data_IF_425330488118
#
_entry.id   IF_425330488118
#
_cell.length_a   1.000
_cell.length_b   1.000
_cell.length_c   1.000
_cell.angle_alpha   90.00
_cell.angle_beta   90.00
_cell.angle_gamma   90.00
#
_symmetry.space_group_name_H-M   'P 1'
#
loop_
_entity.id
_entity.type
_entity.pdbx_description
1 polymer ?
#
# COMPACT_ATOMS: atom_id res chain seq x y z
N UNK A 1 58.87 33.95 -83.45
CA UNK A 1 56.88 34.06 -83.03
C UNK A 1 57.42 33.44 -81.07
N UNK A 2 56.57 34.21 -80.15
CA UNK A 2 56.63 34.17 -78.69
C UNK A 2 55.17 33.84 -78.40
N UNK A 3 55.31 32.28 -77.57
CA UNK A 3 54.66 32.40 -76.86
C UNK A 3 53.25 30.90 -77.32
N UNK A 4 53.78 30.15 -75.99
CA UNK A 4 52.63 28.99 -75.82
C UNK A 4 52.74 28.26 -74.41
N UNK A 5 53.94 28.01 -73.90
CA UNK A 5 54.45 27.33 -72.85
C UNK A 5 54.07 27.32 -71.71
N UNK A 6 53.05 28.68 -71.37
CA UNK A 6 52.86 28.75 -69.47
C UNK A 6 51.76 28.16 -68.93
N UNK A 7 50.42 28.34 -69.60
CA UNK A 7 49.25 28.01 -68.93
C UNK A 7 48.88 27.04 -69.05
N UNK A 8 49.40 25.97 -69.76
CA UNK A 8 49.28 24.26 -69.73
C UNK A 8 49.75 23.32 -68.76
N UNK A 9 50.95 24.50 -67.96
CA UNK A 9 51.57 24.27 -66.39
C UNK A 9 50.48 24.60 -65.60
N UNK A 10 50.05 25.77 -65.54
CA UNK A 10 49.29 26.38 -65.05
C UNK A 10 47.69 25.56 -64.37
N UNK A 11 47.35 25.36 -65.41
CA UNK A 11 46.24 24.30 -65.69
C UNK A 11 45.72 23.35 -65.21
N UNK A 12 46.95 22.34 -65.30
CA UNK A 12 47.33 21.04 -64.70
C UNK A 12 48.05 21.28 -63.56
N UNK A 13 48.33 21.77 -62.85
CA UNK A 13 48.86 22.82 -61.25
C UNK A 13 46.75 22.75 -60.82
N UNK A 14 46.11 23.20 -61.62
CA UNK A 14 44.71 24.15 -60.84
C UNK A 14 44.09 22.42 -60.94
N UNK A 15 44.16 21.46 -62.17
CA UNK A 15 43.22 20.24 -62.07
C UNK A 15 43.96 19.20 -61.09
N UNK A 16 45.42 19.59 -60.61
CA UNK A 16 45.43 18.50 -59.61
C UNK A 16 45.52 18.62 -57.94
N UNK A 17 45.34 20.04 -57.62
CA UNK A 17 44.79 20.49 -56.39
C UNK A 17 43.23 20.18 -56.46
N UNK A 18 42.35 20.28 -57.23
CA UNK A 18 40.50 20.13 -57.78
C UNK A 18 40.59 18.32 -57.24
N UNK A 19 41.86 17.56 -57.39
CA UNK A 19 41.68 16.32 -57.73
C UNK A 19 41.80 15.88 -56.35
N UNK A 20 42.89 16.34 -55.87
CA UNK A 20 42.87 16.24 -54.01
C UNK A 20 41.76 16.50 -53.00
N UNK A 21 41.21 17.90 -52.85
CA UNK A 21 40.47 18.39 -52.42
C UNK A 21 39.34 17.30 -52.75
N UNK A 22 39.02 16.84 -54.06
CA UNK A 22 37.53 15.98 -54.12
C UNK A 22 38.11 14.49 -53.49
N UNK A 23 39.51 14.03 -53.45
CA UNK A 23 39.66 12.56 -52.94
C UNK A 23 39.83 13.14 -51.44
N UNK A 24 40.20 14.39 -50.20
CA UNK A 24 39.93 14.40 -49.38
C UNK A 24 38.34 14.55 -48.66
N UNK A 25 37.41 15.05 -49.27
CA UNK A 25 35.88 15.07 -48.96
C UNK A 25 35.74 14.16 -49.21
N UNK A 26 36.03 12.97 -49.99
CA UNK A 26 35.33 11.20 -50.51
C UNK A 26 35.78 10.81 -49.27
N UNK A 27 37.47 10.81 -48.80
CA UNK A 27 37.62 10.28 -47.14
C UNK A 27 36.83 10.61 -45.92
N UNK A 28 36.90 11.98 -46.07
CA UNK A 28 35.97 12.26 -44.75
C UNK A 28 34.24 11.65 -44.76
N UNK A 29 33.94 11.98 -46.09
CA UNK A 29 32.37 11.42 -46.38
C UNK A 29 32.10 9.94 -45.70
N UNK A 30 33.69 8.72 -46.34
CA UNK A 30 34.11 7.58 -45.80
C UNK A 30 33.89 7.30 -44.45
N UNK A 31 34.68 7.89 -43.87
CA UNK A 31 34.68 8.18 -42.22
C UNK A 31 33.25 8.57 -41.71
N UNK A 32 32.62 9.31 -41.51
CA UNK A 32 31.37 9.31 -41.57
C UNK A 32 30.53 8.52 -41.57
N UNK A 33 30.71 7.51 -42.86
CA UNK A 33 29.46 6.59 -42.93
C UNK A 33 29.91 5.24 -42.08
N UNK A 34 31.40 5.17 -41.93
CA UNK A 34 31.85 4.10 -41.05
C UNK A 34 31.27 4.40 -39.59
N UNK A 35 31.40 5.65 -39.07
CA UNK A 35 30.92 6.19 -37.60
C UNK A 35 29.51 5.90 -37.53
N UNK A 36 28.86 6.20 -38.62
CA UNK A 36 27.58 5.67 -38.73
C UNK A 36 27.20 4.68 -38.72
N UNK A 37 27.44 3.77 -39.15
CA UNK A 37 27.42 2.18 -39.07
C UNK A 37 28.44 1.69 -38.12
N UNK A 38 28.91 1.97 -37.08
CA UNK A 38 29.40 1.77 -35.52
C UNK A 38 28.33 1.76 -34.91
N UNK A 39 27.65 3.48 -34.59
CA UNK A 39 26.93 3.77 -34.05
C UNK A 39 25.33 3.07 -34.21
N UNK A 40 25.36 2.92 -35.43
CA UNK A 40 23.84 1.54 -35.68
C UNK A 40 24.34 0.09 -35.06
N UNK A 41 25.59 -0.25 -35.34
CA UNK A 41 25.86 -2.03 -34.56
C UNK A 41 26.00 -1.44 -32.87
N UNK A 42 26.36 -0.63 -32.34
CA UNK A 42 26.33 -0.62 -30.82
C UNK A 42 24.76 -0.34 -30.65
N UNK A 43 23.89 0.68 -31.53
CA UNK A 43 22.71 0.37 -30.81
C UNK A 43 21.81 -0.87 -31.22
N UNK A 44 22.11 -1.98 -31.93
CA UNK A 44 21.84 -3.37 -31.99
C UNK A 44 22.61 -4.25 -31.22
N UNK A 45 23.13 -3.92 -30.72
CA UNK A 45 23.85 -4.91 -29.26
C UNK A 45 23.53 -4.32 -28.01
N UNK A 46 22.85 -3.80 -28.38
CA UNK A 46 22.08 -2.96 -26.55
C UNK A 46 20.36 -2.85 -26.72
N UNK A 47 20.35 -4.30 -27.08
CA UNK A 47 18.70 -4.62 -27.45
C UNK A 47 18.36 -5.75 -27.40
N UNK A 48 18.69 -6.48 -26.54
CA UNK A 48 18.11 -7.94 -25.89
C UNK A 48 18.43 -6.95 -24.17
N UNK A 49 17.78 -6.24 -24.18
CA UNK A 49 17.06 -6.28 -23.11
C UNK A 49 15.61 -6.67 -23.25
N UNK A 50 14.51 -7.66 -22.69
CA UNK A 50 13.86 -8.53 -22.90
C UNK A 50 12.40 -7.13 -22.81
N UNK A 51 11.72 -7.14 -23.79
CA UNK A 51 10.91 -5.77 -24.02
C UNK A 51 9.55 -6.36 -23.39
N UNK A 52 8.89 -5.66 -22.73
CA UNK A 52 7.97 -5.77 -22.41
C UNK A 52 6.62 -6.53 -22.37
N UNK A 53 6.28 -7.59 -22.04
CA UNK A 53 5.36 -8.24 -22.89
C UNK A 53 3.81 -7.56 -22.23
N UNK A 54 3.93 -6.35 -23.37
CA UNK A 54 2.27 -5.60 -23.19
C UNK A 54 1.32 -7.11 -23.82
N UNK A 55 1.29 -7.94 -22.58
CA UNK A 55 0.00 -8.16 -23.39
C UNK A 55 -1.25 -7.37 -23.94
N UNK A 56 -2.35 -8.10 -24.65
CA UNK A 56 -2.82 -7.46 -25.28
C UNK A 56 -4.38 -6.72 -24.16
N UNK A 57 -5.26 -6.30 -24.25
CA UNK A 57 -6.42 -6.25 -23.41
C UNK A 57 -6.92 -6.45 -24.05
N UNK A 58 -6.95 -7.68 -22.74
CA UNK A 58 -8.06 -8.75 -22.95
C UNK A 58 -9.41 -8.61 -22.30
N UNK A 59 -9.93 -7.78 -22.72
CA UNK A 59 -11.38 -6.98 -22.85
C UNK A 59 -12.08 -8.20 -22.36
N UNK A 60 -12.68 -7.96 -21.06
CA UNK A 60 -13.79 -9.05 -20.72
C UNK A 60 -14.71 -8.80 -21.04
N UNK A 61 -15.24 -9.82 -21.93
CA UNK A 61 -16.10 -9.60 -22.69
C UNK A 61 -17.61 -10.53 -22.00
N UNK A 62 -18.33 -9.43 -21.79
CA UNK A 62 -19.97 -9.88 -21.29
C UNK A 62 -20.36 -9.40 -20.28
N UNK A 63 -20.69 -9.07 -19.39
CA UNK A 63 -20.95 -8.98 -18.14
C UNK A 63 -21.22 -9.97 -17.10
N UNK A 64 -20.46 -9.72 -15.91
CA UNK A 64 -20.21 -10.99 -14.61
C UNK A 64 -21.46 -10.97 -13.54
N UNK A 65 -21.69 -11.81 -13.29
CA UNK A 65 -22.83 -12.06 -12.08
C UNK A 65 -22.51 -11.79 -10.67
N UNK A 66 -21.29 -11.47 -10.06
CA UNK A 66 -20.78 -11.02 -8.92
C UNK A 66 -19.81 -10.39 -9.77
N UNK A 67 -19.45 -8.69 -8.52
CA UNK A 67 -17.97 -8.33 -8.25
C UNK A 67 -17.43 -8.93 -6.76
N UNK A 68 -16.47 -9.39 -6.72
CA UNK A 68 -15.84 -10.15 -5.52
C UNK A 68 -14.66 -8.83 -5.18
N UNK A 69 -14.22 -8.46 -4.02
CA UNK A 69 -13.26 -7.07 -3.80
C UNK A 69 -12.99 -7.66 -2.33
N UNK A 70 -11.51 -7.44 -2.43
CA UNK A 70 -10.56 -6.87 -0.65
C UNK A 70 -9.99 -5.71 -1.44
N UNK A 71 -10.23 -4.17 -1.31
CA UNK A 71 -9.15 -3.38 -0.07
C UNK A 71 -10.13 -2.48 -0.11
N UNK A 72 -10.16 -2.60 1.98
CA UNK A 72 -9.56 -1.73 2.69
C UNK A 72 -8.73 -1.95 3.18
N UNK A 73 -7.80 -0.92 3.56
CA UNK A 73 -6.53 -1.18 4.27
C UNK A 73 -6.88 0.06 5.01
N UNK A 74 -6.58 -0.23 6.10
CA UNK A 74 -6.38 0.61 7.61
C UNK A 74 -4.82 0.74 8.48
N UNK A 75 -4.36 1.70 8.85
CA UNK A 75 -2.98 2.23 8.38
C UNK A 75 -2.27 1.00 9.46
N UNK A 76 -0.74 0.98 9.05
CA UNK A 76 -0.04 0.25 9.52
C UNK A 76 1.14 1.33 9.89
N UNK A 77 1.38 1.99 10.46
CA UNK A 77 2.42 2.98 11.11
C UNK A 77 3.22 1.83 11.90
N UNK A 78 4.64 1.76 11.77
CA UNK A 78 5.20 0.85 12.37
C UNK A 78 5.10 -0.44 13.82
N UNK A 79 4.40 -1.45 13.37
CA UNK A 79 5.23 -2.14 14.51
C UNK A 79 6.25 -1.85 15.24
N UNK A 80 6.55 -1.13 16.10
CA UNK A 80 7.75 -0.84 16.89
C UNK A 80 7.33 -1.92 17.94
N UNK A 81 8.13 -2.92 18.20
CA UNK A 81 8.37 -4.32 18.90
C UNK A 81 7.85 -3.04 20.80
N UNK A 82 6.63 -3.72 21.31
CA UNK A 82 7.06 -3.23 22.66
C UNK A 82 8.39 -4.16 23.18
N UNK A 83 8.97 -3.23 24.06
CA UNK A 83 10.57 -3.45 24.73
C UNK A 83 9.95 -4.15 26.17
N UNK A 84 9.69 -5.68 25.89
CA UNK A 84 9.35 -5.85 27.62
C UNK A 84 10.38 -6.27 27.96
N UNK A 85 10.98 -4.74 28.78
CA UNK A 85 11.92 -4.71 29.67
C UNK A 85 11.38 -5.27 31.41
N UNK A 86 11.52 -6.97 31.00
CA UNK A 86 11.24 -7.79 32.41
C UNK A 86 12.65 -7.33 32.96
N UNK A 87 12.08 -6.31 34.37
CA UNK A 87 12.90 -6.16 35.80
C UNK A 87 13.46 -7.11 36.12
N UNK A 88 14.43 -7.35 36.05
CA UNK A 88 15.15 -8.06 36.71
C UNK A 88 16.29 -7.59 37.74
N UNK A 89 16.46 -7.69 39.04
CA UNK A 89 17.14 -6.71 39.95
C UNK A 89 18.73 -6.38 39.74
N UNK A 90 19.19 -5.67 40.74
CA UNK A 90 20.64 -5.36 40.31
C UNK A 90 21.38 -6.24 41.08
N UNK A 91 22.58 -6.15 40.66
CA UNK A 91 24.00 -7.31 40.80
C UNK A 91 24.53 -6.02 41.02
N UNK A 92 25.22 -6.30 42.60
CA UNK A 92 25.96 -5.45 43.18
C UNK A 92 27.25 -5.75 42.31
N UNK A 93 28.88 -4.90 42.19
CA UNK A 93 30.32 -4.97 41.86
C UNK A 93 31.02 -5.67 42.72
N UNK A 94 31.46 -6.69 42.94
CA UNK A 94 32.96 -6.44 43.61
C UNK A 94 33.36 -8.28 42.71
N UNK A 95 34.89 -7.93 42.97
CA UNK A 95 36.36 -8.58 42.66
C UNK A 95 36.20 -10.22 41.84
N UNK A 96 37.71 -9.89 41.29
CA UNK A 96 38.62 -10.86 40.48
C UNK A 96 38.66 -11.72 41.33
N UNK A 97 39.61 -12.72 41.49
CA UNK A 97 40.60 -13.07 41.15
C UNK A 97 40.84 -14.22 40.42
N UNK A 98 41.97 -14.38 39.94
CA UNK A 98 42.83 -15.52 38.88
C UNK A 98 42.44 -17.02 39.48
N UNK A 99 43.01 -18.12 38.12
CA UNK A 99 43.30 -18.77 38.15
C UNK A 99 43.49 -19.92 36.77
N UNK A 100 44.74 -20.29 36.33
CA UNK A 100 45.17 -21.23 35.29
C UNK A 100 43.92 -22.09 34.10
N UNK A 101 44.52 -22.05 32.83
CA UNK A 101 43.62 -23.04 31.55
C UNK A 101 44.75 -24.17 32.28
N UNK A 102 44.57 -25.48 31.64
CA UNK A 102 45.26 -25.99 30.29
C UNK A 102 44.38 -26.12 29.49
N UNK A 103 45.46 -26.55 28.04
CA UNK A 103 45.23 -27.03 27.10
C UNK A 103 44.17 -28.67 26.77
N UNK A 104 43.41 -28.74 25.55
CA UNK A 104 43.80 -29.49 24.24
C UNK A 104 43.06 -29.53 23.09
N UNK A 105 43.50 -29.66 21.99
CA UNK A 105 43.12 -30.00 20.97
C UNK A 105 42.27 -31.41 20.60
N UNK A 106 41.72 -31.65 19.78
CA UNK A 106 42.16 -31.73 18.53
C UNK A 106 40.59 -31.72 17.70
N UNK A 107 41.08 -31.69 16.29
CA UNK A 107 39.80 -31.73 15.22
C UNK A 107 38.93 -33.21 14.85
N UNK A 108 37.87 -33.02 14.23
CA UNK A 108 37.41 -34.30 13.37
C UNK A 108 36.22 -33.04 12.24
N UNK A 109 37.34 -32.90 11.11
CA UNK A 109 36.63 -32.18 9.95
C UNK A 109 35.99 -32.75 8.65
N UNK A 110 35.51 -32.63 7.96
CA UNK A 110 34.84 -32.93 6.62
C UNK A 110 33.51 -33.89 6.77
N UNK A 111 32.06 -33.41 6.26
CA UNK A 111 31.82 -33.49 4.93
C UNK A 111 30.64 -32.21 4.62
N UNK A 112 30.83 -32.47 3.23
CA UNK A 112 29.20 -31.08 2.62
C UNK A 112 29.95 -30.02 2.68
N UNK A 113 31.17 -30.39 1.64
CA UNK A 113 31.37 -29.15 0.54
C UNK A 113 30.27 -29.38 -0.87
N UNK A 114 29.05 -28.81 -0.97
CA UNK A 114 28.36 -28.63 -2.51
C UNK A 114 26.65 -28.47 -2.41
N UNK A 115 26.35 -27.02 -1.83
CA UNK A 115 25.86 -25.94 -3.08
C UNK A 115 26.39 -24.51 -2.13
N UNK A 116 27.69 -23.99 -2.59
CA UNK A 116 27.81 -22.81 -3.12
C UNK A 116 27.60 -22.31 -4.09
N UNK A 117 26.65 -21.30 -4.63
CA UNK A 117 26.50 -20.27 -5.37
C UNK A 117 25.67 -19.70 -5.38
N UNK A 118 24.37 -18.72 -5.06
CA UNK A 118 25.39 -17.73 -4.49
C UNK A 118 24.69 -16.62 -4.28
N UNK A 119 24.40 -15.63 -3.30
CA UNK A 119 24.03 -14.42 -3.00
C UNK A 119 24.74 -13.86 -2.15
N UNK A 120 25.74 -12.87 -1.76
CA UNK A 120 26.35 -12.39 -0.73
C UNK A 120 25.42 -10.89 -0.55
N UNK A 121 25.16 -10.79 0.27
CA UNK A 121 24.52 -9.61 0.39
C UNK A 121 25.27 -8.43 1.30
N UNK A 122 25.75 -7.74 0.73
CA UNK A 122 26.26 -6.56 2.21
C UNK A 122 27.35 -5.79 0.80
N UNK A 123 27.71 -4.40 0.86
CA UNK A 123 27.06 -3.38 1.01
C UNK A 123 27.06 -2.30 0.76
N UNK A 124 26.80 -1.12 1.19
CA UNK A 124 27.82 0.48 0.94
C UNK A 124 26.43 1.27 0.24
N UNK A 125 25.45 2.01 0.41
CA UNK A 125 25.30 3.76 0.34
C UNK A 125 26.46 4.43 0.25
N UNK A 126 26.59 5.17 -0.84
CA UNK A 126 27.44 6.15 -0.77
C UNK A 126 27.15 6.88 -2.60
N UNK A 127 26.79 8.38 -1.95
CA UNK A 127 26.50 9.17 -3.09
C UNK A 127 27.58 9.67 -4.45
N UNK A 128 27.15 9.23 -5.44
CA UNK A 128 27.59 9.78 -6.42
C UNK A 128 26.76 10.48 -7.73
N UNK A 129 26.34 11.68 -8.18
CA UNK A 129 25.68 12.29 -9.61
C UNK A 129 25.91 11.86 -10.48
N UNK A 130 25.11 11.41 -11.79
CA UNK A 130 24.67 11.21 -13.06
C UNK A 130 22.72 10.88 -13.73
N UNK A 131 22.01 11.39 -14.18
CA UNK A 131 21.50 11.11 -14.78
C UNK A 131 21.09 10.69 -16.02
N UNK A 132 21.54 9.17 -16.77
CA UNK A 132 21.40 8.95 -17.85
C UNK A 132 19.95 9.06 -18.26
N UNK A 133 19.45 10.12 -19.54
CA UNK A 133 18.34 10.12 -19.78
C UNK A 133 17.44 8.80 -20.92
N UNK A 134 16.21 8.25 -20.04
CA UNK A 134 15.43 7.22 -20.95
C UNK A 134 14.43 8.32 -21.61
N UNK A 135 13.93 7.77 -22.58
CA UNK A 135 12.87 8.07 -22.61
C UNK A 135 11.50 7.76 -22.40
N UNK A 136 10.38 8.67 -21.81
CA UNK A 136 9.21 8.47 -21.68
C UNK A 136 9.02 7.39 -22.33
N UNK A 137 8.44 6.18 -21.68
CA UNK A 137 7.15 5.40 -22.26
C UNK A 137 5.62 6.12 -21.23
N UNK A 138 4.65 5.35 -22.09
CA UNK A 138 3.49 6.13 -21.57
C UNK A 138 3.43 5.95 -20.00
N UNK A 139 2.89 6.61 -19.32
CA UNK A 139 2.67 6.87 -18.20
C UNK A 139 2.20 5.96 -17.39
N UNK A 140 2.67 5.01 -16.20
CA UNK A 140 2.27 4.73 -15.30
C UNK A 140 1.18 5.99 -13.71
N UNK A 141 0.75 6.94 -13.54
CA UNK A 141 1.02 7.34 -12.80
C UNK A 141 1.92 7.86 -11.62
N UNK A 142 2.42 8.72 -11.32
CA UNK A 142 3.84 8.17 -9.89
C UNK A 142 3.02 8.46 -8.76
N UNK A 143 1.69 8.62 -8.67
CA UNK A 143 0.79 8.82 -7.70
C UNK A 143 0.13 7.09 -7.35
N UNK A 144 0.40 6.16 -8.13
CA UNK A 144 0.03 5.17 -7.90
C UNK A 144 0.93 3.94 -7.78
N UNK A 145 2.31 4.12 -8.07
CA UNK A 145 3.62 3.34 -8.12
C UNK A 145 4.06 2.45 -6.61
N UNK A 146 3.82 3.94 -5.80
CA UNK A 146 4.34 3.45 -4.28
C UNK A 146 3.39 2.32 -3.59
N UNK A 147 1.77 2.89 -3.89
CA UNK A 147 0.42 1.78 -3.54
C UNK A 147 0.68 0.01 -3.93
N UNK A 148 0.91 0.09 -6.07
CA UNK A 148 0.85 -1.08 -6.44
C UNK A 148 2.74 -2.01 -5.75
N UNK A 149 3.29 -1.13 -5.29
CA UNK A 149 4.60 -1.72 -4.45
C UNK A 149 4.38 -2.17 -3.47
N UNK A 150 3.65 -1.72 -2.95
CA UNK A 150 2.98 -2.49 -1.16
C UNK A 150 2.32 -4.13 -1.62
N UNK A 151 1.53 -4.25 -2.05
CA UNK A 151 0.99 -4.99 -3.03
C UNK A 151 1.60 -6.12 -3.58
N UNK A 152 3.44 -5.38 -4.07
CA UNK A 152 4.69 -6.63 -4.54
C UNK A 152 4.75 -7.80 -3.35
N UNK A 153 4.66 -6.84 -2.54
CA UNK A 153 5.53 -7.52 -0.94
C UNK A 153 4.59 -8.67 -0.39
N UNK A 154 4.98 -9.62 -0.34
CA UNK A 154 4.50 -11.26 0.15
C UNK A 154 4.00 -10.58 1.69
N UNK A 155 4.99 -9.84 2.61
CA UNK A 155 4.18 -9.54 4.21
C UNK A 155 2.67 -8.95 4.07
N UNK A 156 2.26 -8.36 3.30
CA UNK A 156 0.91 -7.91 2.94
C UNK A 156 -0.53 -8.85 3.03
N UNK A 157 0.14 -9.82 2.03
CA UNK A 157 -0.38 -10.78 1.72
C UNK A 157 -0.63 -11.95 3.02
N UNK A 158 0.67 -11.96 3.73
CA UNK A 158 0.76 -13.14 4.92
C UNK A 158 -0.15 -12.59 5.82
N UNK A 159 0.43 -10.72 6.30
CA UNK A 159 -1.27 -10.23 6.92
C UNK A 159 -2.15 -10.29 6.89
N UNK A 160 -2.65 -9.64 5.38
CA UNK A 160 -4.14 -10.29 5.05
C UNK A 160 -4.71 -11.86 4.89
N UNK A 161 -4.38 -12.92 5.12
CA UNK A 161 -4.38 -14.51 5.40
C UNK A 161 -4.12 -14.86 6.46
N UNK A 162 -3.16 -14.44 7.17
CA UNK A 162 -3.56 -14.83 8.75
C UNK A 162 -5.06 -14.10 9.82
N UNK A 163 -5.10 -12.95 9.12
CA UNK A 163 -6.19 -12.69 9.58
C UNK A 163 -7.65 -13.27 9.27
N UNK A 164 -7.79 -14.48 10.03
CA UNK A 164 -8.88 -15.51 10.37
C UNK A 164 -10.26 -14.67 9.81
N UNK A 165 -10.51 -13.76 10.79
CA UNK A 165 -12.04 -13.01 10.66
C UNK A 165 -12.26 -12.34 9.02
N UNK A 166 -10.91 -11.84 8.75
CA UNK A 166 -11.38 -11.43 7.18
C UNK A 166 -11.62 -12.81 6.45
N UNK A 167 -10.61 -13.76 6.82
CA UNK A 167 -10.35 -14.48 5.47
C UNK A 167 -11.56 -15.62 5.58
N UNK A 168 -11.90 -15.78 6.89
CA UNK A 168 -12.97 -16.72 6.96
C UNK A 168 -13.93 -16.40 6.31
N UNK A 169 -14.86 -15.12 6.59
CA UNK A 169 -15.69 -13.95 6.66
C UNK A 169 -16.10 -14.11 4.91
N UNK A 170 -14.94 -13.83 4.21
CA UNK A 170 -15.09 -13.55 2.90
C UNK A 170 -15.48 -15.33 2.41
N UNK A 171 -14.67 -16.40 2.77
CA UNK A 171 -15.02 -17.69 2.44
C UNK A 171 -16.49 -17.84 2.68
N UNK A 172 -17.07 -17.91 3.85
CA UNK A 172 -18.40 -17.95 4.28
C UNK A 172 -19.56 -17.74 3.67
N UNK A 173 -19.13 -16.08 3.48
CA UNK A 173 -19.85 -15.48 2.68
C UNK A 173 -20.71 -15.81 1.25
N UNK A 174 -19.43 -16.09 0.59
CA UNK A 174 -19.58 -17.12 -0.87
C UNK A 174 -20.16 -18.31 -0.88
N UNK A 175 -19.87 -19.39 -0.11
CA UNK A 175 -20.30 -20.40 0.40
C UNK A 175 -21.61 -20.71 0.94
N UNK A 176 -21.80 -19.35 1.68
CA UNK A 176 -23.60 -19.31 2.18
C UNK A 176 -24.72 -18.89 0.74
N UNK A 177 -24.02 -18.42 -0.22
CA UNK A 177 -24.62 -17.60 -1.74
C UNK A 177 -24.58 -18.75 -2.82
N UNK A 178 -23.98 -20.12 -2.03
CA UNK A 178 -23.85 -21.18 -3.17
C UNK A 178 -25.02 -21.12 -4.30
N UNK A 179 -26.19 -21.09 -3.92
CA UNK A 179 -27.38 -21.05 -5.16
C UNK A 179 -27.51 -19.95 -6.35
N UNK A 180 -26.77 -18.88 -5.92
CA UNK A 180 -26.56 -17.54 -6.09
C UNK A 180 -25.08 -17.81 -7.37
N UNK A 181 -24.04 -17.88 -6.86
CA UNK A 181 -22.96 -18.57 -7.06
C UNK A 181 -23.02 -19.66 -8.28
N UNK A 182 -23.82 -20.66 -7.86
CA UNK A 182 -23.67 -21.97 -9.17
C UNK A 182 -23.28 -21.02 -10.53
N UNK A 183 -23.05 -22.19 -11.57
CA UNK A 183 -22.91 -21.80 -12.87
C UNK A 183 -22.30 -20.48 -13.14
N UNK A 184 -22.36 -19.29 -12.32
CA UNK A 184 -21.66 -17.96 -12.61
C UNK A 184 -20.78 -17.62 -12.93
N UNK A 185 -20.49 -16.28 -13.64
CA UNK A 185 -19.01 -15.61 -13.56
C UNK A 185 -19.06 -14.67 -12.90
N UNK A 186 -17.94 -15.13 -12.20
CA UNK A 186 -17.27 -13.85 -11.18
C UNK A 186 -16.37 -13.19 -11.57
N UNK A 187 -16.34 -11.57 -11.34
CA UNK A 187 -14.72 -10.70 -11.15
C UNK A 187 -14.32 -10.40 -9.77
N UNK A 188 -13.15 -10.85 -9.85
CA UNK A 188 -12.63 -11.00 -8.39
C UNK A 188 -11.67 -9.49 -8.63
N UNK A 189 -11.54 -8.24 -8.37
CA UNK A 189 -10.89 -7.03 -8.17
C UNK A 189 -9.89 -6.97 -7.33
N UNK A 190 -8.31 -6.48 -7.64
CA UNK A 190 -7.74 -6.92 -6.68
C UNK A 190 -7.68 -7.70 -6.30
N UNK A 191 -6.92 -9.01 -6.97
CA UNK A 191 -7.36 -10.70 -6.45
C UNK A 191 -6.39 -10.98 -5.56
N UNK A 192 -5.00 -10.18 -5.35
CA UNK A 192 -3.81 -10.45 -4.71
C UNK A 192 -3.55 -11.90 -5.46
N UNK A 193 -3.32 -13.13 -4.05
CA UNK A 193 -3.04 -14.16 -4.57
C UNK A 193 -3.64 -14.96 -5.05
N UNK A 194 -5.11 -14.21 -4.90
CA UNK A 194 -6.05 -14.85 -5.95
C UNK A 194 -7.19 -16.09 -4.80
N UNK A 195 -6.88 -16.21 -3.96
CA UNK A 195 -7.45 -17.05 -2.43
C UNK A 195 -9.12 -16.58 -2.58
N UNK A 196 -9.49 -15.23 -2.88
CA UNK A 196 -10.83 -15.59 -3.40
C UNK A 196 -11.71 -15.60 -4.09
N UNK A 197 -10.91 -15.83 -5.39
CA UNK A 197 -11.31 -16.60 -6.62
C UNK A 197 -11.24 -18.16 -6.30
N UNK A 198 -10.62 -18.62 -5.88
CA UNK A 198 -10.36 -20.12 -5.28
C UNK A 198 -12.15 -19.78 -4.57
N UNK A 199 -12.35 -19.57 -3.21
CA UNK A 199 -13.10 -19.78 -2.47
C UNK A 199 -14.53 -19.53 -4.02
N UNK A 200 -14.64 -18.40 -4.44
CA UNK A 200 -15.70 -18.49 -5.79
C UNK A 200 -16.14 -19.48 -6.56
N UNK A 201 -14.74 -20.14 -6.70
CA UNK A 201 -14.95 -21.60 -7.38
C UNK A 201 -15.84 -23.08 -6.56
N UNK A 202 -14.98 -23.02 -5.37
CA UNK A 202 -15.69 -23.38 -4.30
C UNK A 202 -17.03 -23.30 -3.76
N UNK A 203 -17.62 -22.41 -4.15
CA UNK A 203 -18.84 -21.85 -3.74
C UNK A 203 -19.83 -22.03 -5.18
N UNK A 204 -19.09 -22.60 -6.27
CA UNK A 204 -19.98 -23.08 -7.92
C UNK A 204 -19.82 -21.89 -8.72
N UNK A 205 -18.75 -21.11 -8.75
CA UNK A 205 -18.52 -20.10 -10.03
C UNK A 205 -18.18 -21.18 -11.12
N UNK A 206 -18.40 -20.98 -11.94
CA UNK A 206 -18.07 -21.70 -13.56
C UNK A 206 -17.00 -20.84 -13.89
N UNK A 207 -17.06 -19.25 -13.92
CA UNK A 207 -15.30 -19.00 -14.80
C UNK A 207 -15.24 -17.98 -13.37
N UNK A 208 -14.09 -17.59 -13.17
CA UNK A 208 -13.55 -16.45 -12.24
C UNK A 208 -12.55 -15.43 -13.17
N UNK A 209 -12.59 -14.27 -13.51
CA UNK A 209 -11.58 -13.48 -13.93
C UNK A 209 -10.97 -12.55 -12.55
N UNK A 210 -9.86 -12.52 -12.34
CA UNK A 210 -9.43 -12.38 -11.38
C UNK A 210 -7.81 -11.36 -11.93
N UNK A 211 -8.57 -10.04 -11.33
CA UNK A 211 -7.70 -8.57 -11.82
C UNK A 211 -6.86 -8.45 -10.91
N UNK A 212 -5.53 -8.22 -11.07
CA UNK A 212 -4.50 -8.04 -10.15
C UNK A 212 -3.58 -7.48 -11.20
N UNK A 213 -3.02 -6.22 -10.27
CA UNK A 213 -2.29 -5.27 -11.46
C UNK A 213 -0.81 -5.32 -10.90
N UNK A 214 -0.33 -6.09 -9.88
CA UNK A 214 0.81 -6.15 -9.23
C UNK A 214 1.93 -7.28 -9.39
N UNK A 215 2.82 -7.66 -9.79
CA UNK A 215 3.79 -8.78 -9.60
C UNK A 215 3.17 -10.31 -8.89
N UNK A 216 2.00 -9.83 -7.49
CA UNK A 216 1.16 -11.27 -7.38
C UNK A 216 0.96 -11.81 -8.39
N UNK A 217 0.21 -11.36 -9.23
CA UNK A 217 -0.40 -11.83 -10.30
C UNK A 217 0.05 -13.48 -11.08
N UNK A 218 1.69 -13.25 -10.78
CA UNK A 218 2.59 -14.56 -11.04
C UNK A 218 2.01 -15.55 -10.25
N UNK A 219 2.65 -15.41 -9.09
CA UNK A 219 1.79 -16.11 -7.52
C UNK A 219 0.50 -17.11 -7.77
N UNK A 220 -0.66 -15.88 -7.97
CA UNK A 220 -1.91 -16.49 -8.39
C UNK A 220 -2.74 -17.29 -9.37
N UNK A 221 -1.48 -17.36 -10.18
CA UNK A 221 -1.70 -17.84 -11.78
C UNK A 221 -0.88 -19.53 -11.20
N UNK A 222 0.21 -19.67 -10.39
CA UNK A 222 0.95 -20.58 -9.75
C UNK A 222 0.12 -21.43 -8.58
N UNK A 223 -0.61 -20.94 -7.63
CA UNK A 223 -2.14 -21.09 -7.00
C UNK A 223 -2.77 -22.21 -7.97
N UNK A 224 -3.49 -21.00 -8.87
CA UNK A 224 -4.18 -22.24 -9.58
C UNK A 224 -3.74 -23.02 -10.48
N UNK A 225 -2.68 -23.31 -10.57
CA UNK A 225 -1.88 -24.21 -11.19
C UNK A 225 -2.21 -25.96 -10.20
N UNK A 226 -1.75 -24.98 -8.84
CA UNK A 226 -1.33 -26.07 -7.84
C UNK A 226 -2.69 -26.91 -7.40
N UNK A 227 -3.76 -25.87 -7.29
CA UNK A 227 -5.18 -26.01 -7.01
C UNK A 227 -5.94 -27.14 -8.24
N UNK A 228 -5.42 -26.62 -9.87
CA UNK A 228 -5.92 -27.68 -10.86
C UNK A 228 -6.95 -26.49 -11.46
N UNK A 229 -7.46 -25.03 -11.27
CA UNK A 229 -8.17 -24.31 -11.03
C UNK A 229 -8.26 -23.24 -12.33
N UNK A 230 -6.79 -23.32 -13.14
CA UNK A 230 -6.50 -22.45 -14.47
C UNK A 230 -7.44 -22.64 -15.89
N UNK A 231 -8.57 -23.70 -15.69
CA UNK A 231 -9.32 -23.91 -16.75
C UNK A 231 -10.28 -22.45 -16.13
N UNK A 232 -10.88 -22.64 -14.91
CA UNK A 232 -12.19 -21.52 -14.09
C UNK A 232 -11.79 -20.33 -14.17
N UNK A 233 -10.06 -20.30 -13.56
CA UNK A 233 -9.80 -18.90 -13.00
C UNK A 233 -8.70 -18.09 -14.10
N UNK A 234 -9.02 -16.93 -14.60
CA UNK A 234 -8.38 -16.53 -15.40
C UNK A 234 -7.92 -15.18 -14.68
N UNK A 235 -6.11 -15.68 -14.31
CA UNK A 235 -5.55 -14.53 -13.72
C UNK A 235 -5.38 -13.39 -14.96
N UNK A 236 -5.69 -11.80 -14.44
CA UNK A 236 -5.35 -10.51 -15.48
C UNK A 236 -4.56 -10.05 -14.63
N UNK A 237 -3.65 -10.03 -15.33
CA UNK A 237 -2.01 -9.29 -15.02
C UNK A 237 -2.69 -7.24 -15.54
N UNK A 238 -3.13 -6.80 -14.88
CA UNK A 238 -3.89 -5.15 -15.28
C UNK A 238 -4.47 -4.57 -14.09
N UNK A 239 -4.21 -3.41 -14.08
CA UNK A 239 -5.02 -2.14 -12.93
C UNK A 239 -6.56 -2.18 -14.33
N UNK A 240 -8.04 -2.40 -13.20
CA UNK A 240 -9.06 -2.01 -14.00
C UNK A 240 -9.27 -0.20 -13.85
N UNK A 241 -9.10 0.19 -14.91
CA UNK A 241 -8.92 1.77 -15.13
C UNK A 241 -10.72 2.45 -14.81
N UNK A 242 -10.28 3.28 -13.60
CA UNK A 242 -10.92 4.26 -13.18
C UNK A 242 -11.29 4.73 -11.74
N UNK A 243 -10.49 6.14 -11.56
CA UNK A 243 -10.94 6.32 -10.17
C UNK A 243 -10.47 6.17 -9.07
N UNK A 244 -10.11 6.60 -7.94
CA UNK A 244 -9.17 6.31 -6.79
C UNK A 244 -9.80 6.69 -5.74
N UNK A 245 -10.59 5.39 -5.17
CA UNK A 245 -11.41 4.73 -3.88
C UNK A 245 -10.84 5.53 -2.81
N UNK A 246 -9.51 6.23 -2.03
CA UNK A 246 -9.58 6.71 -0.85
C UNK A 246 -9.34 6.13 -0.20
N UNK A 247 -8.12 5.90 1.15
CA UNK A 247 -7.12 5.10 1.18
C UNK A 247 -7.46 3.97 0.25
N UNK A 248 -5.82 4.14 -0.48
CA UNK A 248 -5.19 3.12 -1.23
C UNK A 248 -6.30 2.65 -2.66
N UNK A 249 -7.41 3.68 -2.83
CA UNK A 249 -8.01 3.83 -4.05
C UNK A 249 -8.38 2.97 -4.95
N UNK A 250 -8.72 2.00 -4.71
CA UNK A 250 -9.28 0.47 -5.31
C UNK A 250 -10.93 0.37 -5.35
N UNK A 251 -11.42 0.63 -4.00
CA UNK A 251 -13.22 0.84 -4.41
C UNK A 251 -14.19 1.72 -5.48
N UNK A 252 -12.97 2.66 -5.52
CA UNK A 252 -13.83 3.59 -6.90
C UNK A 252 -13.31 2.64 -8.28
N UNK A 253 -12.06 2.10 -8.03
CA UNK A 253 -12.38 0.88 -9.29
C UNK A 253 -13.15 -0.56 -9.48
N UNK A 254 -13.70 -0.62 -7.65
CA UNK A 254 -14.87 -1.54 -8.20
C UNK A 254 -16.08 -0.65 -7.79
N UNK A 255 -16.71 0.22 -8.07
CA UNK A 255 -17.73 0.84 -8.57
C UNK A 255 -17.79 1.20 -9.99
N UNK A 256 -16.31 1.46 -10.51
CA UNK A 256 -16.52 1.34 -12.10
C UNK A 256 -16.37 0.23 -12.61
N UNK A 257 -16.02 -0.87 -11.98
CA UNK A 257 -15.77 -2.16 -12.35
C UNK A 257 -17.33 -2.67 -12.09
N UNK A 258 -18.35 -2.44 -11.32
CA UNK A 258 -19.68 -3.06 -11.26
C UNK A 258 -20.08 -2.08 -12.74
N UNK A 259 -19.65 -0.74 -12.44
CA UNK A 259 -20.69 0.02 -13.73
C UNK A 259 -20.60 -0.50 -15.17
N UNK A 260 -19.52 -1.08 -15.02
CA UNK A 260 -18.72 -2.16 -16.53
C UNK A 260 -19.67 -3.11 -16.65
N UNK A 261 -19.16 -4.27 -15.73
CA UNK A 261 -19.21 -5.00 -15.78
C UNK A 261 -20.46 -5.92 -14.83
N UNK A 262 -21.17 -5.49 -13.81
CA UNK A 262 -21.51 -6.22 -13.31
C UNK A 262 -23.16 -5.96 -13.82
N UNK A 263 -23.85 -7.43 -14.25
CA UNK A 263 -25.44 -7.60 -14.69
C UNK A 263 -26.10 -6.63 -14.16
N UNK A 264 -27.46 -6.30 -13.87
CA UNK A 264 -28.50 -5.09 -13.56
C UNK A 264 -29.02 -6.23 -12.15
N UNK A 265 -28.85 -7.88 -12.26
CA UNK A 265 -29.20 -8.55 -11.23
C UNK A 265 -28.44 -8.98 -10.77
N UNK A 266 -26.88 -8.77 -11.11
CA UNK A 266 -25.80 -9.50 -10.22
C UNK A 266 -25.29 -8.84 -8.65
N UNK A 267 -24.66 -9.69 -8.18
CA UNK A 267 -24.42 -9.69 -7.01
C UNK A 267 -23.13 -8.70 -6.54
N UNK A 268 -22.66 -7.99 -5.33
CA UNK A 268 -21.85 -7.44 -4.75
C UNK A 268 -21.60 -7.85 -3.51
N UNK A 269 -20.04 -8.49 -3.24
CA UNK A 269 -19.48 -9.06 -2.46
C UNK A 269 -18.41 -8.62 -1.75
N UNK A 270 -18.14 -7.60 -0.63
CA UNK A 270 -19.43 -7.68 0.19
C UNK A 270 -20.52 -6.31 -0.44
N UNK A 271 -21.64 -6.41 -0.21
CA UNK A 271 -22.98 -5.71 -0.52
C UNK A 271 -23.05 -4.28 0.03
N UNK A 272 -22.76 -4.21 1.27
CA UNK A 272 -23.14 -2.67 2.13
C UNK A 272 -21.45 -2.69 3.18
N UNK A 273 -21.63 -1.38 3.06
CA UNK A 273 -20.56 -0.42 3.92
C UNK A 273 -21.63 0.35 5.06
N UNK A 274 -20.29 -0.01 6.39
CA UNK A 274 -21.07 1.50 7.24
C UNK A 274 -19.53 2.16 7.74
N UNK A 275 -19.60 3.35 8.49
CA UNK A 275 -18.91 3.90 8.95
C UNK A 275 -18.99 4.01 10.36
N UNK A 276 -18.21 3.83 11.34
CA UNK A 276 -18.59 4.47 12.65
C UNK A 276 -17.81 5.31 12.91
N UNK A 277 -17.91 6.75 14.09
CA UNK A 277 -17.25 7.02 15.06
C UNK A 277 -17.23 7.15 16.43
N UNK A 278 -16.73 7.16 17.56
CA UNK A 278 -16.40 7.21 18.65
C UNK A 278 -15.76 8.05 19.41
N UNK A 279 -15.75 8.82 20.51
CA UNK A 279 -15.07 9.23 21.40
C UNK A 279 -14.05 7.88 22.39
N UNK A 280 -12.86 8.39 22.47
CA UNK A 280 -12.41 7.17 23.08
C UNK A 280 -10.90 7.78 24.44
N UNK A 281 -10.86 6.83 25.16
CA UNK A 281 -9.29 6.84 25.91
C UNK A 281 -8.10 6.09 25.77
N UNK A 282 -6.99 6.62 25.08
CA UNK A 282 -6.57 5.75 25.02
C UNK A 282 -4.99 6.19 26.50
N UNK A 283 -4.78 5.11 27.14
CA UNK A 283 -3.88 5.45 28.64
C UNK A 283 -2.12 5.30 27.86
N UNK A 284 -2.27 4.02 27.26
CA UNK A 284 -1.04 3.91 26.61
C UNK A 284 -0.45 4.95 25.66
N UNK A 285 -0.92 5.91 24.91
CA UNK A 285 -0.55 6.98 24.62
C UNK A 285 -0.22 8.38 25.84
N UNK A 286 -0.81 7.99 26.87
CA UNK A 286 -0.23 9.21 27.36
C UNK A 286 0.79 8.85 28.62
N UNK A 287 0.82 7.77 28.87
CA UNK A 287 2.05 6.74 29.16
C UNK A 287 3.28 7.08 28.10
N UNK A 288 3.10 6.79 26.82
CA UNK A 288 4.30 7.03 25.82
C UNK A 288 4.54 8.43 25.97
N UNK A 289 4.12 9.30 25.84
CA UNK A 289 4.19 10.64 26.09
C UNK A 289 5.09 10.99 27.52
N UNK A 290 4.65 10.31 28.68
CA UNK A 290 5.17 10.92 29.90
C UNK A 290 6.49 9.99 30.14
N UNK A 291 6.93 9.26 29.20
CA UNK A 291 8.17 8.50 29.58
C UNK A 291 9.30 9.17 29.21
N UNK A 292 9.14 9.84 28.63
CA UNK A 292 10.42 11.04 28.27
C UNK A 292 10.74 11.74 29.54
N UNK A 293 9.58 11.79 30.47
CA UNK A 293 10.38 12.86 31.65
C UNK A 293 10.77 11.71 32.75
N UNK A 294 10.33 10.22 32.75
CA UNK A 294 11.11 9.44 33.45
C UNK A 294 12.44 8.81 33.17
N UNK A 295 13.23 9.71 32.05
CA UNK A 295 13.96 9.15 31.40
C UNK A 295 15.62 9.54 32.24
N UNK A 296 15.17 10.69 32.82
CA UNK A 296 16.40 11.55 33.83
C UNK A 296 16.41 10.54 35.00
N UNK A 297 15.40 9.99 35.66
CA UNK A 297 15.48 8.92 36.96
C UNK A 297 16.48 7.07 36.13
N UNK A 298 15.75 7.25 35.15
CA UNK A 298 16.40 5.94 34.47
C UNK A 298 17.89 5.88 34.13
N UNK A 299 17.94 7.46 33.85
CA UNK A 299 19.56 6.68 32.73
C UNK A 299 20.13 8.13 33.39
N UNK A 300 20.11 9.04 34.28
CA UNK A 300 20.32 10.44 34.44
C UNK A 300 19.95 11.14 33.45
N UNK A 301 19.83 11.05 32.47
CA UNK A 301 19.86 12.13 31.29
C UNK A 301 18.49 12.92 30.60
N UNK A 302 17.92 14.32 31.47
CA UNK A 302 16.77 14.51 30.86
C UNK A 302 16.35 14.78 29.39
N UNK A 303 15.04 13.61 29.23
CA UNK A 303 14.56 13.97 27.61
C UNK A 303 13.14 14.36 27.47
N UNK A 304 13.23 15.44 28.67
CA UNK A 304 11.82 15.80 28.41
C UNK A 304 11.10 16.78 27.22
N UNK A 305 12.82 17.41 26.31
CA UNK A 305 12.09 18.23 25.12
C UNK A 305 11.82 17.30 24.38
N UNK A 306 11.62 15.82 24.51
CA UNK A 306 11.04 15.19 23.43
C UNK A 306 9.28 14.65 23.73
N UNK A 307 8.65 15.34 24.75
CA UNK A 307 7.28 14.91 25.02
C UNK A 307 6.57 16.00 24.22
N UNK A 308 6.97 17.40 24.08
CA UNK A 308 6.09 18.28 22.73
C UNK A 308 6.38 17.73 21.31
N UNK A 309 7.47 16.97 21.05
CA UNK A 309 7.77 16.39 19.68
C UNK A 309 6.43 15.38 19.27
N UNK A 310 6.62 14.13 20.40
CA UNK A 310 5.97 13.41 20.47
C UNK A 310 4.53 13.49 20.18
N UNK A 311 3.98 14.79 21.45
CA UNK A 311 2.55 14.98 21.00
C UNK A 311 2.07 15.49 19.56
N UNK A 312 3.35 16.90 18.96
CA UNK A 312 3.08 16.98 17.71
C UNK A 312 2.83 15.63 17.13
N UNK A 313 3.78 15.08 16.81
CA UNK A 313 3.92 13.67 15.83
C UNK A 313 2.31 12.83 15.77
N UNK A 314 2.34 12.27 16.97
CA UNK A 314 0.81 11.68 17.44
C UNK A 314 -0.40 12.84 16.74
N UNK A 315 -0.43 14.20 16.96
CA UNK A 315 -1.20 14.69 16.90
C UNK A 315 -1.85 15.23 15.39
N UNK A 316 -0.76 14.80 14.53
CA UNK A 316 -0.78 15.66 12.69
C UNK A 316 -1.34 14.53 12.24
N UNK A 317 -1.41 13.73 12.44
CA UNK A 317 -1.84 12.71 11.27
C UNK A 317 -2.91 11.44 12.25
N UNK A 318 -3.46 10.41 11.52
CA UNK A 318 -4.49 9.74 11.93
C UNK A 318 -3.09 8.40 12.33
N UNK A 319 -3.71 7.45 13.11
CA UNK A 319 -2.98 6.71 13.42
C UNK A 319 -3.82 4.87 13.54
N UNK A 320 -3.34 3.61 13.91
CA UNK A 320 -4.19 3.12 13.68
C UNK A 320 -2.93 2.01 14.65
N UNK A 321 -4.24 1.34 15.59
CA UNK A 321 -4.03 0.48 16.89
C UNK A 321 -5.28 -0.59 16.62
N UNK A 322 -4.84 -1.67 18.10
CA UNK A 322 -5.96 -2.28 18.47
C UNK A 322 -6.47 -1.81 19.61
N UNK A 323 -7.93 -1.01 19.64
CA UNK A 323 -8.66 -0.81 21.04
C UNK A 323 -9.18 -1.58 21.43
N UNK A 324 -9.02 -1.84 23.03
CA UNK A 324 -10.25 -2.17 23.86
C UNK A 324 -11.19 -1.72 23.46
N UNK A 325 -12.65 -2.78 24.45
CA UNK A 325 -13.94 -1.81 24.04
C UNK A 325 -13.79 -1.44 25.40
N UNK A 326 -13.18 -1.22 26.11
CA UNK A 326 -13.13 -0.06 27.62
C UNK A 326 -12.48 0.97 27.06
N UNK A 327 -11.95 1.17 26.22
CA UNK A 327 -11.31 2.13 25.93
C UNK A 327 -12.19 3.16 24.96
N UNK A 328 -13.83 2.79 24.76
CA UNK A 328 -14.95 3.65 23.87
C UNK A 328 -15.90 4.11 24.88
N UNK A 329 -15.63 5.67 24.99
CA UNK A 329 -16.62 6.38 26.00
C UNK A 329 -17.76 6.68 25.84
N UNK A 330 -18.75 6.83 24.54
CA UNK A 330 -20.01 6.55 24.25
C UNK A 330 -20.25 5.67 23.26
N UNK A 331 -21.58 5.91 23.16
CA UNK A 331 -22.81 4.85 22.24
C UNK A 331 -21.54 5.44 20.65
N UNK A 332 -21.50 4.30 19.78
CA UNK A 332 -20.76 4.72 18.74
C UNK A 332 -21.77 5.35 17.69
N UNK A 333 -21.46 6.34 16.80
CA UNK A 333 -22.35 7.37 15.99
C UNK A 333 -22.43 6.44 14.59
N UNK A 334 -23.21 6.23 13.39
CA UNK A 334 -22.62 6.19 12.26
C UNK A 334 -22.88 6.83 11.40
N UNK A 335 -21.59 6.85 11.24
CA UNK A 335 -21.12 8.34 10.07
C UNK A 335 -21.52 8.34 8.26
N UNK A 336 -21.87 6.62 8.07
CA UNK A 336 -22.18 6.66 6.81
C UNK A 336 -23.50 5.01 6.84
N UNK A 337 -23.77 5.10 5.76
CA UNK A 337 -24.23 3.49 5.15
C UNK A 337 -24.55 3.74 3.82
N UNK A 338 -23.50 2.80 3.12
CA UNK A 338 -23.69 2.20 1.98
C UNK A 338 -24.15 1.23 0.96
N UNK A 339 -25.23 1.39 0.39
CA UNK A 339 -25.64 0.02 -0.48
C UNK A 339 -24.51 0.42 -1.62
N UNK A 340 -23.29 -0.71 -2.19
CA UNK A 340 -22.61 -0.96 -2.93
C UNK A 340 -22.76 -1.06 -3.85
N UNK A 341 -24.08 -1.61 -4.06
CA UNK A 341 -24.59 -2.41 -5.25
C UNK A 341 -25.48 -1.03 -6.18
N UNK A 342 -25.51 0.01 -5.32
CA UNK A 342 -26.67 1.18 -6.33
C UNK A 342 -25.74 2.38 -5.67
N UNK A 343 -24.53 2.82 -4.82
CA UNK A 343 -24.06 4.06 -4.43
C UNK A 343 -23.36 4.56 -5.51
N UNK A 344 -22.55 5.87 -6.09
CA UNK A 344 -22.47 6.45 -7.14
C UNK A 344 -20.98 6.65 -6.50
N UNK A 345 -19.62 6.83 -7.34
CA UNK A 345 -18.12 7.39 -6.88
C UNK A 345 -18.36 8.28 -6.49
N UNK A 346 -19.35 9.71 -6.74
CA UNK A 346 -19.46 10.67 -5.65
C UNK A 346 -19.85 10.60 -4.02
N UNK A 347 -20.57 9.26 -4.01
CA UNK A 347 -20.89 9.19 -2.67
C UNK A 347 -19.95 8.74 -1.34
N UNK A 348 -18.66 8.06 -2.51
CA UNK A 348 -17.61 7.31 -2.01
C UNK A 348 -16.89 8.85 -2.01
N UNK A 349 -16.83 10.15 -2.26
CA UNK A 349 -15.59 11.19 -1.92
C UNK A 349 -15.45 12.16 -1.05
N UNK A 350 -16.89 12.05 -0.63
CA UNK A 350 -17.27 12.62 0.81
C UNK A 350 -18.17 11.85 1.59
N UNK A 351 -17.76 11.54 2.81
CA UNK A 351 -18.85 11.51 4.38
C UNK A 351 -18.75 13.08 5.24
N UNK A 352 -19.86 13.24 5.26
CA UNK A 352 -19.88 14.63 5.90
C UNK A 352 -20.98 14.19 6.78
N UNK A 353 -21.26 14.25 8.22
CA UNK A 353 -21.92 14.08 8.98
C UNK A 353 -22.32 14.74 10.27
N UNK A 354 -23.22 14.87 10.79
CA UNK A 354 -23.23 15.33 12.27
C UNK A 354 -23.70 14.51 13.36
N UNK A 355 -22.73 14.15 14.51
CA UNK A 355 -23.11 13.68 15.85
C UNK A 355 -23.13 14.22 16.57
N UNK A 356 -24.06 13.09 17.83
CA UNK A 356 -24.09 13.57 19.63
C UNK A 356 -23.64 11.97 20.00
N UNK A 357 -22.65 12.38 20.84
CA UNK A 357 -22.44 11.32 21.97
C UNK A 357 -22.75 11.96 23.51
N UNK A 358 -23.12 10.80 24.44
CA UNK A 358 -23.47 11.24 25.42
C UNK A 358 -22.65 10.52 26.49
N UNK A 359 -21.25 10.56 27.02
CA UNK A 359 -20.10 9.67 27.40
C UNK A 359 -20.65 8.83 29.23
N UNK A 360 -20.38 7.75 28.82
CA UNK A 360 -20.36 6.78 29.81
C UNK A 360 -20.42 7.16 31.11
N UNK A 361 -18.83 7.78 31.95
CA UNK A 361 -18.92 7.46 32.95
C UNK A 361 -17.28 9.08 32.85
N UNK A 362 -16.40 9.36 33.86
CA UNK A 362 -15.55 9.88 34.00
C UNK A 362 -14.32 9.46 33.15
N UNK A 363 -13.62 10.01 32.83
CA UNK A 363 -12.71 9.61 31.97
C UNK A 363 -11.68 10.46 31.21
N UNK A 364 -10.38 10.18 30.46
CA UNK A 364 -9.18 11.06 29.71
C UNK A 364 -10.39 11.15 28.51
N UNK A 365 -10.61 11.64 27.42
CA UNK A 365 -11.10 11.64 25.85
C UNK A 365 -9.65 11.74 25.29
N UNK A 366 -9.15 11.00 24.91
CA UNK A 366 -7.67 11.10 24.30
C UNK A 366 -7.99 11.12 22.78
N UNK A 367 -8.97 11.18 22.15
CA UNK A 367 -9.36 11.48 20.60
C UNK A 367 -10.38 10.95 20.28
N UNK A 368 -10.95 10.78 19.00
CA UNK A 368 -12.04 9.72 17.80
C UNK A 368 -11.41 8.04 17.51
N UNK A 369 -12.18 7.55 17.81
CA UNK A 369 -12.01 6.18 16.27
C UNK A 369 -12.71 6.30 15.85
N UNK A 370 -12.41 5.67 14.69
CA UNK A 370 -12.87 5.46 13.49
C UNK A 370 -12.92 3.81 13.05
N UNK A 371 -13.80 3.15 12.73
CA UNK A 371 -13.89 1.44 12.46
C UNK A 371 -14.83 1.68 11.29
N UNK A 372 -15.05 0.21 10.75
CA UNK A 372 -16.39 -0.36 9.80
C UNK A 372 -16.78 -1.10 9.93
N UNK A 373 -18.08 -1.34 9.54
CA UNK A 373 -18.49 -2.67 8.98
C UNK A 373 -18.81 -3.33 7.51
N UNK A 374 -18.27 -4.14 7.23
CA UNK A 374 -18.88 -4.61 5.55
C UNK A 374 -19.86 -6.17 5.72
N UNK A 375 -21.10 -5.66 5.09
CA UNK A 375 -22.23 -6.55 5.11
C UNK A 375 -21.97 -7.77 3.77
N UNK A 376 -22.42 -9.28 3.77
CA UNK A 376 -22.49 -9.75 2.48
C UNK A 376 -23.82 -10.13 2.72
N UNK A 377 -24.16 -10.43 0.98
CA UNK A 377 -25.21 -11.17 0.54
C UNK A 377 -25.65 -12.45 1.89
N UNK A 378 -27.12 -12.59 2.50
CA UNK A 378 -26.88 -13.64 3.90
C UNK A 378 -26.46 -13.12 4.80
N UNK A 379 -26.11 -13.94 5.92
CA UNK A 379 -26.18 -13.43 7.42
C UNK A 379 -24.70 -12.59 7.84
N UNK A 380 -23.28 -13.06 6.71
CA UNK A 380 -21.94 -12.72 7.35
C UNK A 380 -22.00 -11.32 6.89
N UNK A 381 -21.31 -10.64 8.20
CA UNK A 381 -20.86 -9.39 8.66
C UNK A 381 -19.23 -9.48 8.84
N UNK A 382 -18.44 -8.63 7.96
CA UNK A 382 -17.15 -8.43 9.01
C UNK A 382 -17.47 -6.84 9.73
N UNK A 383 -17.15 -7.03 11.21
CA UNK A 383 -17.28 -5.57 12.09
C UNK A 383 -15.65 -5.68 12.76
N UNK A 384 -15.09 -4.40 12.40
CA UNK A 384 -13.85 -4.11 13.01
C UNK A 384 -13.69 -2.90 13.94
N UNK A 385 -14.93 -3.30 14.94
CA UNK A 385 -15.42 -2.43 16.67
C UNK A 385 -14.15 -3.29 17.12
N UNK A 386 -13.81 -2.25 18.50
CA UNK A 386 -13.45 -2.43 19.44
C UNK A 386 -14.40 -4.01 20.25
N UNK A 387 -15.71 -3.73 19.84
CA UNK A 387 -16.33 -4.96 20.44
C UNK A 387 -16.84 -6.04 19.76
N UNK A 388 -15.58 -6.51 18.86
CA UNK A 388 -15.66 -7.48 17.82
C UNK A 388 -14.04 -8.14 17.65
N UNK A 389 -13.94 -9.43 17.11
CA UNK A 389 -12.56 -10.21 17.15
C UNK A 389 -11.53 -9.18 16.50
N UNK A 390 -10.18 -8.66 16.53
CA UNK A 390 -9.38 -8.00 16.42
C UNK A 390 -9.27 -8.56 14.64
N UNK A 391 -9.12 -7.75 13.87
CA UNK A 391 -8.94 -7.95 12.50
C UNK A 391 -7.45 -7.00 12.06
N UNK A 392 -6.65 -7.73 10.86
CA UNK A 392 -5.72 -6.56 10.75
C UNK A 392 -6.02 -5.29 10.53
N UNK A 393 -6.73 -4.98 10.49
CA UNK A 393 -7.56 -3.38 10.17
C UNK A 393 -7.43 -2.89 11.41
N UNK A 394 -6.95 -3.36 12.64
CA UNK A 394 -7.57 -2.54 14.15
C UNK A 394 -9.04 -1.42 13.85
N UNK A 395 -8.70 -0.06 14.53
CA UNK A 395 -9.23 1.14 14.39
C UNK A 395 -8.34 2.54 14.34
N UNK A 396 -8.85 3.25 13.18
CA UNK A 396 -7.90 4.68 13.42
C UNK A 396 -8.77 5.60 14.07
N UNK A 397 -6.90 5.54 14.55
CA UNK A 397 -7.62 7.20 15.98
C UNK A 397 -7.01 8.42 15.68
N UNK A 398 -7.63 9.27 15.96
CA UNK A 398 -7.59 10.52 15.68
C UNK A 398 -7.33 11.42 17.19
N UNK A 399 -5.84 11.31 17.33
CA UNK A 399 -5.87 12.18 19.06
C UNK A 399 -5.81 13.41 19.17
N UNK A 400 -6.41 14.00 19.70
CA UNK A 400 -6.94 15.77 19.91
C UNK A 400 -5.34 16.42 20.16
N UNK A 401 -5.34 17.41 20.00
CA UNK A 401 -3.86 18.20 20.62
C UNK A 401 -3.73 17.87 22.06
N UNK A 402 -4.54 18.19 22.88
CA UNK A 402 -5.34 18.46 24.61
C UNK A 402 -6.39 17.45 24.32
N UNK A 403 -5.82 16.19 25.18
CA UNK A 403 -7.14 15.88 26.28
C UNK A 403 -8.00 16.41 27.17
N UNK A 404 -9.42 15.59 26.85
CA UNK A 404 -10.36 16.61 28.05
C UNK A 404 -10.85 15.36 28.67
N UNK A 405 -10.95 16.21 29.81
CA UNK A 405 -11.77 15.46 31.25
C UNK A 405 -13.46 15.02 30.61
N UNK A 406 -13.95 14.28 30.54
CA UNK A 406 -15.35 13.64 30.44
C UNK A 406 -15.90 13.39 31.79
N UNK A 407 -16.75 13.41 32.07
CA UNK A 407 -17.73 12.50 33.32
C UNK A 407 -19.08 12.20 32.47
N UNK A 408 -19.84 11.14 33.25
CA UNK A 408 -21.34 10.55 32.90
C UNK A 408 -22.16 11.94 32.24
N UNK A 409 -22.45 11.26 31.36
CA UNK A 409 -24.03 11.99 30.34
C UNK A 409 -23.23 13.64 30.14
N UNK A 410 -21.49 13.71 30.14
CA UNK A 410 -21.11 14.85 29.01
C UNK A 410 -21.11 14.63 27.78
N UNK A 411 -21.98 15.59 27.46
CA UNK A 411 -22.13 15.83 25.72
C UNK A 411 -21.00 16.40 25.13
N UNK A 412 -21.15 15.66 23.60
CA UNK A 412 -20.06 15.75 22.81
C UNK A 412 -21.06 15.67 21.30
N UNK A 413 -20.73 17.22 20.86
CA UNK A 413 -21.78 17.34 19.46
C UNK A 413 -21.15 18.04 18.55
N UNK A 414 -20.83 17.86 17.28
CA UNK A 414 -20.25 18.30 16.35
C UNK A 414 -20.88 17.91 14.86
N UNK A 415 -19.39 18.00 14.00
CA UNK A 415 -19.62 17.58 12.65
C UNK A 415 -18.24 16.86 12.00
N UNK A 416 -18.38 15.17 11.48
CA UNK A 416 -17.16 15.12 11.12
C UNK A 416 -17.14 15.40 9.12
N UNK A 417 -16.20 15.07 8.67
CA UNK A 417 -15.80 15.48 7.31
C UNK A 417 -14.60 14.46 6.96
N UNK A 418 -15.07 13.74 6.01
CA UNK A 418 -13.82 13.03 5.25
C UNK A 418 -13.96 13.17 3.86
N UNK A 419 -12.70 13.23 3.31
CA UNK A 419 -12.44 14.14 1.50
C UNK A 419 -11.14 13.41 1.37
N UNK A 420 -11.22 12.79 -0.06
CA UNK A 420 -9.22 12.92 -0.90
C UNK A 420 -9.16 14.14 -0.50
N UNK A 421 -7.32 14.02 0.23
CA UNK A 421 -6.47 14.43 0.33
C UNK A 421 -6.14 15.50 -1.00
N UNK A 422 -5.88 16.85 -0.80
CA UNK A 422 -5.15 18.00 -2.11
C UNK A 422 -4.13 17.24 -2.55
N UNK A 423 -3.66 17.09 -1.81
CA UNK A 423 -2.06 16.45 -1.98
C UNK A 423 -1.74 15.17 -2.66
N UNK A 424 -2.55 13.98 -2.32
CA UNK A 424 -2.65 12.92 -2.93
C UNK A 424 -3.75 12.30 -2.44
N UNK A 425 -4.83 12.42 -3.77
CA UNK A 425 -5.65 11.55 -4.06
C UNK A 425 -6.00 9.71 -3.36
N UNK A 426 -5.05 9.54 -3.04
CA UNK A 426 -4.89 8.49 -1.94
C UNK A 426 -4.66 7.88 -0.72
N UNK A 427 -4.39 9.48 -0.27
CA UNK A 427 -4.97 9.66 1.41
C UNK A 427 -6.22 10.65 1.17
N UNK A 428 -6.64 9.97 2.64
CA UNK A 428 -7.77 10.75 3.32
C UNK A 428 -7.35 12.71 4.09
N UNK A 429 -8.06 13.66 4.22
CA UNK A 429 -8.39 14.30 5.08
C UNK A 429 -9.45 14.31 6.39
N UNK A 430 -9.68 14.26 7.31
CA UNK A 430 -10.61 13.75 8.32
C UNK A 430 -10.48 15.30 9.01
N UNK A 431 -11.02 15.58 8.79
CA UNK A 431 -11.84 17.11 9.81
C UNK A 431 -12.90 16.89 10.64
N UNK A 432 -12.73 17.14 11.90
CA UNK A 432 -13.57 17.41 13.04
C UNK A 432 -13.80 18.30 13.62
N UNK A 433 -14.99 18.92 13.91
CA UNK A 433 -15.32 19.96 14.60
C UNK A 433 -16.21 19.92 15.59
N UNK A 434 -16.10 20.38 16.70
CA UNK A 434 -17.36 19.68 17.86
C UNK A 434 -16.97 20.86 18.90
N UNK A 435 -18.09 20.00 20.25
CA UNK A 435 -18.10 21.02 21.22
C UNK A 435 -18.41 20.11 22.34
N UNK A 436 -17.93 20.06 23.47
CA UNK A 436 -18.09 19.33 24.69
C UNK A 436 -18.92 20.22 25.67
N UNK A 437 -20.32 19.83 25.72
CA UNK A 437 -21.17 20.49 26.89
C UNK A 437 -21.51 22.04 26.56
N UNK A 438 -21.58 22.69 27.08
CA UNK A 438 -21.57 24.61 26.41
C UNK A 438 -19.78 25.13 26.36
N UNK A 439 -19.54 24.56 25.96
CA UNK A 439 -17.87 24.89 25.81
C UNK A 439 -17.41 25.25 24.46
N UNK A 440 -16.36 25.79 24.28
CA UNK A 440 -15.99 26.53 22.76
C UNK A 440 -15.95 25.61 22.03
N UNK A 441 -15.80 25.74 20.50
CA UNK A 441 -15.67 24.95 19.53
C UNK A 441 -14.27 24.35 19.00
N UNK A 442 -13.89 23.14 19.17
CA UNK A 442 -13.28 22.85 19.02
C UNK A 442 -13.31 22.50 17.42
N UNK A 443 -11.67 22.54 16.40
CA UNK A 443 -11.59 22.19 15.05
C UNK A 443 -10.28 21.54 14.78
N UNK A 444 -10.12 20.51 14.87
CA UNK A 444 -9.07 19.81 13.87
C UNK A 444 -9.22 18.95 12.93
N UNK A 445 -7.84 18.91 12.16
CA UNK A 445 -7.88 18.07 10.86
C UNK A 445 -6.50 17.09 11.44
N UNK A 446 -6.81 15.98 10.91
CA UNK A 446 -5.73 14.87 10.75
C UNK A 446 -5.50 14.24 8.98
N UNK A 447 -4.62 14.16 9.15
CA UNK A 447 -4.08 13.38 7.84
C UNK A 447 -4.17 12.09 7.77
N UNK A 448 -4.63 10.69 6.73
CA UNK A 448 -4.91 9.81 6.68
C UNK A 448 -3.59 9.23 5.71
N UNK A 449 -2.22 9.19 6.29
CA UNK A 449 -1.30 8.91 5.38
C UNK A 449 0.03 8.11 5.47
N UNK A 450 0.85 7.49 4.89
CA UNK A 450 2.08 6.50 5.67
C UNK A 450 2.62 7.02 5.81
#
# INVERSE_FOLDING_TARGET
MRGRGGDEKKTKKKKKKKKKKKKKKKKKKKKKKKKKKKKKKKKKKTSNVEAPFFYNNSKIHGRTDAVNFTVLRQFNLRQGSPLTATLSSPLEPHTVPSHSAPDTMERVSNSLEDVQNGCSFEETCSHATEKPSVKKSKHIDDSDADYFRCYADIRIHEQMLSDKVRTLAYRQALLENKGKLKDSTVLDVGAGTGILSQFAIQAGASKVFAVEPTRIAHVAKQICSENGTDKSISVIQSKIEGYTLLYESMLQSVLWARDQYLKPDGEMYPCKASLFLAPINDEAVQERSNNWNHMKELYGVSMASLEPLTKQALTARADTLHLDMESVLANACRLCHFDLKTMSVQDAKLVQENFEFKCYGSSMMHGFATWFTVTFPGSVTIDTSPYALPTHWGQTVLYLKEPISVQQDTKINGSYRMQPSAENPRFWDIHVEFKVNRGEKISQQWQCAD
#
